data_IF_435341949984
#
_entry.id   IF_435341949984
#
_cell.length_a   1.000
_cell.length_b   1.000
_cell.length_c   1.000
_cell.angle_alpha   90.00
_cell.angle_beta   90.00
_cell.angle_gamma   90.00
#
_symmetry.space_group_name_H-M   'P 1'
#
loop_
_entity.id
_entity.type
_entity.pdbx_description
1 polymer ?
#
# COMPACT_ATOMS: atom_id res chain seq x y z
N UNK A 1 -6.15 17.57 31.53
CA UNK A 1 -5.55 16.01 31.13
C UNK A 1 -3.76 16.23 30.57
N UNK A 2 -3.44 15.00 30.64
CA UNK A 2 -2.23 15.22 30.06
C UNK A 2 -2.17 15.25 28.73
N UNK A 3 -1.58 15.77 27.93
CA UNK A 3 -1.48 16.06 26.17
C UNK A 3 -1.50 14.48 25.75
N UNK A 4 -2.59 13.94 24.84
CA UNK A 4 -2.37 12.54 24.05
C UNK A 4 -2.44 12.68 22.78
N UNK A 5 -1.33 11.63 22.12
CA UNK A 5 -0.80 11.32 20.42
C UNK A 5 -2.41 10.55 20.19
N UNK A 6 -2.85 10.88 18.76
CA UNK A 6 -3.91 10.57 18.15
C UNK A 6 -3.99 9.07 18.33
N UNK A 7 -2.46 7.99 18.14
CA UNK A 7 -2.67 6.76 18.55
C UNK A 7 -3.65 6.61 20.15
N UNK A 8 -3.00 7.16 21.10
CA UNK A 8 -3.37 7.14 22.18
C UNK A 8 -5.16 7.43 22.58
N UNK A 9 -5.59 8.37 21.65
CA UNK A 9 -6.59 8.77 22.15
C UNK A 9 -7.79 7.61 20.86
N UNK A 10 -7.24 7.21 19.99
CA UNK A 10 -8.15 5.67 19.66
C UNK A 10 -7.81 4.51 20.24
N UNK A 11 -6.64 4.27 20.68
CA UNK A 11 -6.42 3.22 21.39
C UNK A 11 -7.49 3.31 22.95
N UNK A 12 -6.94 4.12 23.71
CA UNK A 12 -8.02 4.40 25.08
C UNK A 12 -9.38 4.31 24.20
N UNK A 13 -10.05 4.59 23.60
CA UNK A 13 -11.48 4.39 23.16
C UNK A 13 -11.97 3.30 22.56
N UNK A 14 -11.30 2.57 22.91
CA UNK A 14 -11.43 1.10 22.17
C UNK A 14 -11.10 -0.02 23.26
N UNK A 15 -10.33 0.32 23.82
CA UNK A 15 -9.96 -0.64 24.88
C UNK A 15 -11.06 -0.83 25.75
N UNK A 16 -11.59 -2.26 25.65
CA UNK A 16 -12.62 -3.11 26.34
C UNK A 16 -12.45 -3.44 27.76
N UNK A 17 -11.00 -4.10 27.66
CA UNK A 17 -10.37 -4.55 29.12
C UNK A 17 -8.85 -4.37 28.90
N UNK A 18 -8.42 -4.25 30.31
CA UNK A 18 -7.10 -4.23 30.38
C UNK A 18 -6.31 -4.26 31.64
N UNK A 19 -5.68 -5.28 32.13
CA UNK A 19 -4.36 -5.89 32.50
C UNK A 19 -3.66 -5.20 32.95
N UNK A 20 -2.84 -4.53 34.28
CA UNK A 20 -1.17 -4.15 33.91
C UNK A 20 -0.56 -5.46 33.78
N UNK A 21 0.46 -5.47 32.52
CA UNK A 21 1.58 -6.24 32.28
C UNK A 21 1.04 -7.09 31.24
N UNK A 22 -0.24 -7.12 31.02
CA UNK A 22 -1.02 -7.91 29.93
C UNK A 22 -1.39 -7.00 29.10
N UNK A 23 -1.94 -8.14 27.77
CA UNK A 23 -2.09 -7.59 26.34
C UNK A 23 -3.53 -6.84 26.71
N UNK A 24 -3.82 -5.35 26.24
CA UNK A 24 -5.49 -5.03 25.99
C UNK A 24 -6.48 -5.88 25.21
N UNK A 25 -7.59 -5.93 25.81
CA UNK A 25 -8.86 -6.51 24.52
C UNK A 25 -9.45 -5.24 23.94
N UNK A 26 -8.69 -4.76 22.83
CA UNK A 26 -9.39 -3.77 22.14
C UNK A 26 -10.81 -4.08 21.05
N UNK A 27 -11.97 -3.15 20.98
CA UNK A 27 -12.92 -3.76 19.84
C UNK A 27 -12.01 -3.10 18.84
N UNK A 28 -13.03 -3.45 17.82
CA UNK A 28 -12.42 -3.64 16.17
C UNK A 28 -13.74 -3.53 15.63
N UNK A 29 -13.46 -2.04 14.84
CA UNK A 29 -14.60 -1.18 14.04
C UNK A 29 -14.61 -1.99 13.09
N UNK A 30 -13.81 -2.08 12.13
CA UNK A 30 -13.82 -2.65 10.88
C UNK A 30 -13.33 -3.76 10.77
N UNK A 31 -13.65 -5.09 10.35
CA UNK A 31 -12.46 -6.64 10.17
C UNK A 31 -12.74 -6.75 8.09
N UNK A 32 -11.80 -6.50 7.59
CA UNK A 32 -11.60 -6.82 6.02
C UNK A 32 -10.92 -8.19 5.88
N UNK A 33 -11.78 -8.95 5.31
CA UNK A 33 -11.30 -10.55 4.91
C UNK A 33 -11.11 -10.30 3.25
N UNK A 34 -10.88 -11.00 3.29
CA UNK A 34 -10.07 -11.70 1.74
C UNK A 34 -10.41 -13.37 1.45
N UNK A 35 -9.77 -14.05 0.73
CA UNK A 35 -10.32 -15.03 -0.12
C UNK A 35 -8.91 -16.11 0.21
N UNK A 36 -7.67 -15.25 1.03
CA UNK A 36 -6.33 -15.97 0.68
C UNK A 36 -6.25 -16.66 2.34
N UNK A 37 -6.67 -15.88 3.52
CA UNK A 37 -6.97 -16.20 4.82
C UNK A 37 -8.12 -16.15 5.54
N UNK A 38 -9.26 -16.12 5.21
CA UNK A 38 -10.81 -16.27 5.51
C UNK A 38 -11.08 -18.14 5.41
N UNK A 39 -10.45 -18.52 4.74
CA UNK A 39 -11.25 -20.10 4.20
C UNK A 39 -10.77 -20.83 6.32
N UNK A 40 -9.51 -20.80 6.49
CA UNK A 40 -8.80 -21.41 7.99
C UNK A 40 -9.90 -20.78 9.25
N UNK A 41 -10.41 -19.35 8.86
CA UNK A 41 -10.79 -18.87 10.17
C UNK A 41 -12.36 -19.02 10.26
N UNK A 42 -12.77 -19.32 9.28
CA UNK A 42 -14.59 -19.58 9.00
C UNK A 42 -14.51 -21.03 9.06
N UNK A 43 -13.41 -21.83 8.42
CA UNK A 43 -13.58 -23.74 9.51
C UNK A 43 -13.26 -23.72 10.57
N UNK A 44 -12.75 -22.66 11.66
CA UNK A 44 -12.05 -22.75 13.06
C UNK A 44 -13.62 -22.28 13.49
N UNK A 45 -14.29 -21.31 13.34
CA UNK A 45 -15.52 -21.15 13.50
C UNK A 45 -16.29 -22.43 13.60
N UNK A 46 -16.65 -22.64 12.57
CA UNK A 46 -17.53 -23.79 12.67
C UNK A 46 -17.67 -25.56 13.41
N UNK A 47 -15.80 -25.34 13.75
CA UNK A 47 -15.67 -26.29 14.35
C UNK A 47 -15.65 -26.18 16.02
N UNK A 48 -15.60 -24.98 16.02
CA UNK A 48 -15.78 -24.60 17.96
C UNK A 48 -17.68 -24.11 17.71
N UNK A 49 -18.78 -24.32 16.84
CA UNK A 49 -19.65 -23.88 17.12
C UNK A 49 -20.25 -22.38 17.17
N UNK A 50 -18.74 -21.60 16.34
CA UNK A 50 -19.13 -20.28 16.70
C UNK A 50 -19.63 -19.15 15.65
N UNK A 51 -20.36 -18.07 15.31
CA UNK A 51 -20.73 -17.29 14.16
C UNK A 51 -19.99 -16.08 14.26
N UNK A 52 -20.23 -15.55 13.01
CA UNK A 52 -19.67 -13.99 13.26
C UNK A 52 -20.44 -13.43 13.92
N UNK A 53 -19.71 -12.76 14.58
CA UNK A 53 -20.24 -11.74 15.41
C UNK A 53 -21.09 -10.62 15.03
N UNK A 54 -20.13 -9.57 14.56
CA UNK A 54 -20.57 -8.70 13.66
C UNK A 54 -20.58 -8.71 11.70
N UNK A 55 -21.61 -9.03 11.68
CA UNK A 55 -21.29 -9.15 9.81
C UNK A 55 -21.83 -8.33 8.99
N UNK A 56 -22.01 -7.11 9.97
CA UNK A 56 -22.80 -5.63 9.43
C UNK A 56 -21.45 -5.00 9.48
N UNK A 57 -19.94 -5.25 10.00
CA UNK A 57 -18.78 -4.81 10.38
C UNK A 57 -17.72 -5.22 9.38
N UNK A 58 -17.73 -6.35 8.80
CA UNK A 58 -17.05 -7.13 8.54
C UNK A 58 -17.36 -7.21 6.90
N UNK A 59 -16.39 -7.07 5.89
CA UNK A 59 -16.32 -7.04 4.27
C UNK A 59 -15.36 -7.44 3.67
N UNK A 60 -16.24 -8.44 2.68
CA UNK A 60 -14.78 -9.56 2.31
C UNK A 60 -14.72 -8.97 0.83
N UNK A 61 -13.52 -9.75 -0.05
CA UNK A 61 -12.85 -9.20 -1.27
C UNK A 61 -12.66 -10.62 -1.60
N UNK A 62 -12.76 -10.43 -2.76
CA UNK A 62 -11.83 -11.42 -3.75
C UNK A 62 -10.79 -10.42 -4.43
N UNK A 63 -9.41 -10.60 -4.23
CA UNK A 63 -8.44 -9.43 -4.61
C UNK A 63 -7.20 -10.27 -4.39
N UNK A 64 -6.66 -11.04 -4.60
CA UNK A 64 -5.21 -12.07 -4.32
C UNK A 64 -5.06 -12.66 -5.34
N UNK A 65 -5.92 -13.67 -5.73
CA UNK A 65 -5.55 -14.58 -6.38
C UNK A 65 -6.54 -14.57 -8.05
N UNK A 66 -7.04 -13.31 -7.98
CA UNK A 66 -8.05 -13.07 -8.95
C UNK A 66 -7.34 -12.52 -9.94
N UNK A 67 -7.48 -13.85 -11.52
CA UNK A 67 -7.30 -13.02 -12.33
C UNK A 67 -7.01 -11.77 -13.39
N UNK A 68 -6.22 -11.05 -13.76
CA UNK A 68 -6.64 -9.49 -14.26
C UNK A 68 -6.81 -9.73 -16.16
N UNK A 69 -6.41 -10.58 -16.74
CA UNK A 69 -6.75 -11.19 -18.10
C UNK A 69 -8.24 -11.13 -17.81
N UNK A 70 -8.77 -11.99 -18.86
CA UNK A 70 -10.01 -12.22 -19.38
C UNK A 70 -10.51 -13.36 -18.20
N UNK A 71 -12.05 -12.56 -17.43
CA UNK A 71 -12.78 -13.02 -16.07
C UNK A 71 -13.62 -14.02 -16.42
N UNK A 72 -14.16 -14.14 -18.14
CA UNK A 72 -15.47 -14.39 -18.55
C UNK A 72 -14.51 -16.11 -18.86
N UNK A 73 -13.15 -16.43 -18.49
CA UNK A 73 -12.31 -17.59 -18.51
C UNK A 73 -12.61 -18.88 -17.45
N UNK A 74 -12.63 -19.94 -17.54
CA UNK A 74 -12.27 -20.66 -16.19
C UNK A 74 -11.00 -20.53 -15.73
N UNK A 75 -11.14 -20.47 -14.08
CA UNK A 75 -10.04 -20.28 -13.44
C UNK A 75 -9.12 -21.29 -13.82
N UNK A 76 -7.85 -21.83 -14.07
CA UNK A 76 -6.70 -22.38 -13.91
C UNK A 76 -6.47 -22.96 -13.06
N UNK A 77 -6.20 -21.83 -11.68
CA UNK A 77 -5.94 -22.72 -10.51
C UNK A 77 -6.87 -23.04 -9.76
N UNK A 78 -6.54 -24.59 -9.54
CA UNK A 78 -7.73 -25.29 -8.58
C UNK A 78 -7.59 -24.59 -7.09
N UNK A 79 -6.43 -24.29 -6.53
CA UNK A 79 -6.42 -23.21 -5.46
C UNK A 79 -7.05 -22.51 -5.35
N UNK A 80 -6.53 -21.17 -6.12
CA UNK A 80 -7.82 -20.29 -6.38
C UNK A 80 -9.17 -20.22 -6.07
N UNK A 81 -9.35 -21.26 -7.25
CA UNK A 81 -11.03 -21.63 -7.73
C UNK A 81 -11.78 -22.01 -6.08
N UNK A 82 -10.85 -23.08 -5.03
CA UNK A 82 -11.85 -23.82 -4.08
C UNK A 82 -11.46 -22.11 -2.70
N UNK A 83 -10.56 -21.30 -3.33
CA UNK A 83 -10.70 -19.89 -2.21
C UNK A 83 -11.39 -19.72 -2.10
N UNK A 84 -12.02 -19.50 -3.84
CA UNK A 84 -13.46 -18.26 -4.00
C UNK A 84 -14.77 -18.73 -3.74
N UNK A 85 -14.33 -20.21 -4.17
CA UNK A 85 -15.72 -20.76 -3.73
C UNK A 85 -15.86 -21.10 -1.98
N UNK A 86 -14.98 -21.05 -1.36
CA UNK A 86 -15.20 -20.94 0.54
C UNK A 86 -15.31 -19.72 0.56
N UNK A 87 -14.91 -18.52 0.66
CA UNK A 87 -15.34 -16.98 0.49
C UNK A 87 -16.67 -16.72 0.03
N UNK A 88 -17.33 -17.05 -1.10
CA UNK A 88 -18.12 -16.99 -1.52
C UNK A 88 -19.61 -17.46 -0.70
N UNK A 89 -19.07 -19.21 -0.41
CA UNK A 89 -20.10 -19.83 0.73
C UNK A 89 -20.03 -19.38 2.33
N UNK A 90 -19.09 -19.22 2.45
CA UNK A 90 -19.24 -18.36 3.99
C UNK A 90 -20.01 -17.03 4.13
N UNK A 91 -19.87 -16.56 3.19
CA UNK A 91 -20.12 -14.70 3.22
C UNK A 91 -21.43 -15.11 3.08
N UNK A 92 -22.50 -16.13 1.95
CA UNK A 92 -23.96 -16.45 2.15
C UNK A 92 -24.17 -17.41 3.38
N UNK A 93 -23.71 -17.65 3.40
CA UNK A 93 -24.02 -18.95 5.09
C UNK A 93 -24.23 -17.30 6.68
N UNK A 94 -22.64 -16.83 6.60
CA UNK A 94 -22.77 -15.71 7.59
C UNK A 94 -23.88 -14.14 7.36
N UNK A 95 -23.86 -13.82 6.06
CA UNK A 95 -24.36 -12.63 6.15
C UNK A 95 -23.39 -11.20 5.87
N UNK A 96 -22.38 -11.97 5.81
CA UNK A 96 -20.77 -10.49 5.41
C UNK A 96 -21.05 -10.56 3.88
N UNK A 97 -21.34 -9.12 3.81
CA UNK A 97 -21.17 -8.44 2.68
C UNK A 97 -19.56 -8.78 1.71
N UNK A 98 -20.22 -9.25 0.31
CA UNK A 98 -19.06 -9.94 -0.49
C UNK A 98 -19.02 -9.02 -1.74
N UNK A 99 -17.49 -8.76 -2.27
CA UNK A 99 -17.13 -8.01 -3.03
C UNK A 99 -16.78 -8.67 -4.08
N UNK A 100 -17.24 -9.93 -4.80
CA UNK A 100 -16.97 -10.66 -5.52
C UNK A 100 -16.48 -10.81 -7.16
N UNK A 101 -15.83 -11.24 -7.85
CA UNK A 101 -14.92 -10.73 -9.41
C UNK A 101 -16.36 -9.63 -9.91
N UNK A 102 -17.44 -10.30 -9.84
CA UNK A 102 -18.40 -9.73 -10.85
C UNK A 102 -18.99 -7.74 -10.58
N UNK A 103 -19.00 -8.01 -9.13
CA UNK A 103 -19.51 -6.87 -8.16
C UNK A 103 -18.58 -5.63 -8.40
N UNK A 104 -19.40 -4.26 -8.89
CA UNK A 104 -18.84 -3.03 -9.63
C UNK A 104 -17.73 -2.90 -8.75
N UNK A 105 -17.61 -2.82 -7.45
CA UNK A 105 -17.15 -2.35 -6.30
C UNK A 105 -16.01 -3.12 -6.16
N UNK A 106 -15.43 -4.24 -6.98
CA UNK A 106 -14.69 -5.17 -6.75
C UNK A 106 -13.06 -4.54 -6.78
N UNK A 107 -12.01 -4.92 -6.01
CA UNK A 107 -10.36 -4.62 -6.19
C UNK A 107 -9.96 -4.67 -5.05
N UNK A 108 -8.73 -4.31 -4.96
CA UNK A 108 -7.73 -4.75 -3.85
C UNK A 108 -8.06 -3.82 -2.62
N UNK A 109 -8.15 -4.98 -1.43
CA UNK A 109 -9.05 -4.84 -0.12
C UNK A 109 -8.63 -3.23 0.24
N UNK A 110 -7.24 -2.95 0.10
CA UNK A 110 -6.65 -1.66 0.87
C UNK A 110 -6.97 -0.52 -0.05
N UNK A 111 -7.74 -0.53 -1.29
CA UNK A 111 -8.40 0.34 -2.18
C UNK A 111 -9.68 0.63 -1.91
N UNK A 112 -10.65 -0.29 -1.70
CA UNK A 112 -12.07 -0.72 -1.86
C UNK A 112 -13.15 0.23 -0.44
N UNK A 113 -11.95 -0.02 0.23
CA UNK A 113 -11.88 0.39 1.96
C UNK A 113 -11.77 1.94 2.04
N UNK A 114 -11.11 2.29 1.39
CA UNK A 114 -11.16 3.80 0.99
C UNK A 114 -12.07 4.50 0.01
N UNK A 115 -12.15 4.00 -0.62
CA UNK A 115 -12.82 4.42 -2.49
C UNK A 115 -14.50 4.38 -1.66
N UNK A 116 -14.62 3.37 -0.93
CA UNK A 116 -16.26 3.10 -0.59
C UNK A 116 -16.86 3.98 0.87
N UNK A 117 -15.74 4.63 1.49
CA UNK A 117 -15.81 5.13 3.06
C UNK A 117 -16.10 4.12 4.13
N UNK A 118 -15.70 2.71 3.68
CA UNK A 118 -15.53 1.51 5.23
C UNK A 118 -14.49 2.25 6.27
N UNK A 119 -13.27 3.01 5.43
CA UNK A 119 -12.74 3.61 6.71
C UNK A 119 -12.80 4.76 6.59
N UNK A 120 -12.70 5.18 7.84
CA UNK A 120 -13.04 6.28 8.45
C UNK A 120 -12.46 6.69 9.56
N UNK A 121 -11.58 8.13 9.67
CA UNK A 121 -10.99 8.82 11.31
C UNK A 121 -11.34 8.11 12.52
N UNK A 122 -10.25 8.00 13.41
CA UNK A 122 -10.89 6.94 14.66
C UNK A 122 -11.42 5.85 14.70
N UNK A 123 -11.32 5.13 13.41
CA UNK A 123 -11.80 3.96 13.91
C UNK A 123 -10.57 3.06 14.14
N UNK A 124 -10.62 1.54 14.39
CA UNK A 124 -9.43 0.79 14.10
C UNK A 124 -10.02 -0.40 13.30
N UNK A 125 -8.70 -0.68 12.14
CA UNK A 125 -9.13 -1.55 11.44
C UNK A 125 -8.37 -2.71 11.20
N UNK A 126 -9.04 -4.14 10.72
CA UNK A 126 -7.74 -5.30 10.79
C UNK A 126 -8.32 -5.55 9.48
N UNK A 127 -7.33 -6.89 9.26
CA UNK A 127 -7.57 -7.68 8.35
C UNK A 127 -6.25 -8.85 7.86
N UNK A 128 -6.45 -9.64 7.58
CA UNK A 128 -5.54 -11.05 7.48
C UNK A 128 -4.01 -10.16 6.32
N UNK A 129 -4.32 -8.67 6.11
CA UNK A 129 -3.10 -8.77 5.52
C UNK A 129 -2.28 -7.23 5.46
N UNK A 130 -0.81 -7.45 5.76
CA UNK A 130 0.22 -6.55 6.46
C UNK A 130 -0.17 -5.13 6.05
N UNK A 131 -0.58 -4.98 4.61
CA UNK A 131 -0.64 -3.51 4.01
C UNK A 131 -2.19 -3.08 4.64
N UNK A 132 -2.25 -3.50 5.56
CA UNK A 132 -3.81 -2.89 6.07
C UNK A 132 -3.68 -1.16 6.82
N UNK A 133 -2.55 -1.23 7.54
CA UNK A 133 -1.95 0.29 8.12
C UNK A 133 -1.96 1.12 6.45
N UNK A 134 -2.14 0.94 5.39
CA UNK A 134 -2.89 2.12 4.18
C UNK A 134 -4.40 3.04 4.92
N UNK A 135 -4.51 1.93 5.50
CA UNK A 135 -6.21 2.85 5.93
C UNK A 135 -5.92 4.02 7.05
N UNK A 136 -4.47 3.83 7.90
CA UNK A 136 -4.03 5.25 8.65
C UNK A 136 -3.92 6.14 7.65
N UNK A 137 -4.31 6.38 6.75
CA UNK A 137 -3.91 7.61 6.23
C UNK A 137 -5.19 8.58 6.51
N UNK A 138 -6.36 7.96 7.27
CA UNK A 138 -7.12 8.35 7.19
C UNK A 138 -7.44 8.77 9.11
N UNK A 139 -6.66 8.32 9.54
CA UNK A 139 -6.48 8.97 11.05
C UNK A 139 -7.10 7.37 11.83
N UNK A 140 -6.72 6.31 10.88
CA UNK A 140 -7.59 5.02 11.43
C UNK A 140 -5.97 4.35 11.83
N UNK A 141 -6.75 3.77 13.25
CA UNK A 141 -5.81 2.62 13.69
C UNK A 141 -5.86 1.42 13.14
N UNK A 142 -5.25 0.95 11.95
CA UNK A 142 -5.48 0.32 10.75
C UNK A 142 -3.99 -0.53 10.80
N UNK A 143 -4.22 -2.25 10.99
CA UNK A 143 -2.98 -3.21 11.23
C UNK A 143 -3.63 -4.55 10.58
N UNK A 144 -2.09 -5.05 10.28
CA UNK A 144 -2.50 -6.52 9.83
C UNK A 144 -2.24 -7.38 10.96
N UNK A 145 -3.11 -8.69 10.67
CA UNK A 145 -3.44 -9.66 11.69
C UNK A 145 -3.27 -10.78 10.80
N UNK A 146 -3.18 -12.04 11.89
CA UNK A 146 -2.78 -13.53 11.62
C UNK A 146 -4.39 -14.53 11.10
N UNK A 147 -4.21 -15.62 10.48
CA UNK A 147 -5.23 -16.02 10.34
C UNK A 147 -5.96 -16.24 11.79
N UNK A 148 -5.12 -17.00 12.79
CA UNK A 148 -5.63 -17.10 14.04
C UNK A 148 -6.85 -16.42 14.50
N UNK A 149 -6.42 -14.36 14.33
CA UNK A 149 -6.61 -13.58 14.97
C UNK A 149 -7.65 -13.14 14.25
N UNK A 150 -7.97 -13.86 12.88
CA UNK A 150 -8.65 -13.02 12.07
C UNK A 150 -10.18 -14.22 12.50
N UNK A 151 -10.23 -15.31 13.14
CA UNK A 151 -11.18 -16.17 13.35
C UNK A 151 -11.60 -15.60 15.11
N UNK A 152 -10.20 -15.06 15.76
CA UNK A 152 -10.82 -14.42 16.97
C UNK A 152 -11.65 -13.20 16.99
N UNK A 153 -11.74 -12.26 15.78
CA UNK A 153 -12.32 -10.97 15.30
C UNK A 153 -13.56 -11.68 14.74
N UNK A 154 -13.67 -12.48 13.92
CA UNK A 154 -15.05 -12.61 13.56
C UNK A 154 -15.94 -13.56 14.59
N UNK A 155 -15.36 -14.39 15.47
CA UNK A 155 -15.72 -14.56 16.87
C UNK A 155 -16.40 -13.39 17.61
N UNK A 156 -15.64 -12.65 17.95
CA UNK A 156 -15.83 -11.44 19.16
C UNK A 156 -16.05 -9.79 19.07
N UNK A 157 -15.35 -9.62 18.01
CA UNK A 157 -15.56 -8.44 17.25
C UNK A 157 -14.14 -7.88 18.40
N UNK A 158 -13.46 -8.11 18.54
CA UNK A 158 -12.38 -7.60 19.63
C UNK A 158 -11.04 -8.47 19.31
N UNK A 159 -9.84 -8.50 19.87
CA UNK A 159 -8.30 -8.38 19.48
C UNK A 159 -7.42 -8.27 20.58
N UNK A 160 -6.72 -8.88 21.27
CA UNK A 160 -6.05 -8.69 22.41
C UNK A 160 -4.52 -8.94 21.86
N UNK A 161 -4.18 -7.08 21.82
CA UNK A 161 -3.22 -6.35 21.42
C UNK A 161 -2.06 -6.07 22.68
N UNK A 162 -0.77 -5.80 22.67
CA UNK A 162 0.04 -5.05 23.17
C UNK A 162 -0.23 -3.53 22.83
N UNK A 163 -0.39 -2.43 23.83
CA UNK A 163 0.36 -1.33 23.44
C UNK A 163 1.03 -0.61 22.84
N UNK A 164 1.34 -0.46 21.69
CA UNK A 164 2.59 0.18 20.79
C UNK A 164 3.51 1.35 21.26
N UNK A 165 4.53 1.76 21.19
CA UNK A 165 5.10 2.72 21.52
C UNK A 165 4.90 3.90 19.98
N UNK A 166 5.26 5.18 20.36
CA UNK A 166 4.63 5.73 19.88
C UNK A 166 5.87 6.49 18.85
N UNK A 167 5.93 6.95 16.94
CA UNK A 167 7.28 7.73 16.82
C UNK A 167 6.40 8.38 15.63
N UNK A 168 7.16 10.04 15.61
CA UNK A 168 6.34 10.77 15.15
C UNK A 168 7.49 10.84 13.44
N UNK A 169 7.18 10.78 12.65
CA UNK A 169 7.81 10.96 11.15
C UNK A 169 7.44 12.61 10.56
N UNK A 170 8.53 13.90 10.67
CA UNK A 170 7.71 15.03 10.29
C UNK A 170 8.65 15.57 9.39
N UNK A 171 7.91 15.93 8.28
CA UNK A 171 8.44 16.03 6.86
C UNK A 171 8.31 17.58 6.35
N UNK A 172 9.34 18.59 6.45
CA UNK A 172 9.53 19.97 6.22
C UNK A 172 9.87 20.35 5.10
N UNK A 173 9.11 21.41 4.20
CA UNK A 173 9.41 22.31 3.21
C UNK A 173 8.72 21.20 2.27
N UNK A 174 9.07 21.27 0.59
CA UNK A 174 8.43 21.35 -0.05
C UNK A 174 8.84 19.77 -1.18
N UNK A 175 8.57 18.61 -1.55
CA UNK A 175 9.29 18.01 -2.42
C UNK A 175 9.58 18.46 -3.92
N UNK A 176 10.26 18.28 -4.27
CA UNK A 176 11.05 18.16 -5.69
C UNK A 176 10.32 17.76 -6.79
N UNK A 177 10.02 18.82 -7.46
CA UNK A 177 9.49 18.45 -9.26
C UNK A 177 9.97 16.87 -9.49
N UNK A 178 8.68 16.09 -9.76
CA UNK A 178 8.53 14.54 -10.27
C UNK A 178 9.04 13.45 -8.67
N UNK A 179 9.29 13.94 -7.42
CA UNK A 179 9.29 13.61 -6.60
C UNK A 179 7.83 13.21 -5.67
N UNK A 180 7.55 11.78 -5.46
CA UNK A 180 6.52 11.62 -5.17
C UNK A 180 5.78 10.86 -3.74
N UNK A 181 5.17 10.52 -3.65
CA UNK A 181 4.62 9.95 -2.17
C UNK A 181 5.51 8.79 -2.05
N UNK A 182 5.57 7.86 -3.04
CA UNK A 182 6.62 6.60 -3.34
C UNK A 182 8.25 7.02 -2.92
N UNK A 183 8.43 7.81 -3.54
CA UNK A 183 9.95 8.48 -3.31
C UNK A 183 10.07 9.00 -1.89
N UNK A 184 8.82 9.48 -1.29
CA UNK A 184 9.52 10.02 0.22
C UNK A 184 9.23 8.84 1.15
N UNK A 185 8.33 7.74 1.24
CA UNK A 185 8.33 7.04 2.21
C UNK A 185 9.70 5.75 1.84
N UNK A 186 9.76 5.93 0.46
CA UNK A 186 11.49 4.81 0.32
C UNK A 186 12.45 5.68 0.89
N UNK A 187 12.69 6.84 0.47
CA UNK A 187 13.37 7.59 1.23
C UNK A 187 13.67 7.54 2.95
N UNK A 188 12.14 7.46 3.60
CA UNK A 188 12.00 7.32 5.00
C UNK A 188 12.44 6.06 5.35
N UNK A 189 12.50 4.61 4.49
CA UNK A 189 12.85 3.55 5.35
C UNK A 189 13.95 3.22 4.86
N UNK A 190 14.63 4.10 3.66
CA UNK A 190 16.16 3.83 3.75
C UNK A 190 16.79 4.92 4.74
N UNK A 191 16.11 5.67 5.07
CA UNK A 191 17.07 6.34 6.36
C UNK A 191 16.91 6.07 8.16
N UNK A 192 15.34 5.00 8.20
CA UNK A 192 15.19 4.55 9.51
C UNK A 192 15.87 3.28 9.37
N UNK A 193 15.58 2.37 7.93
CA UNK A 193 16.04 1.16 8.39
C UNK A 193 14.79 0.10 8.25
N UNK A 194 14.61 -1.18 7.40
CA UNK A 194 13.47 -1.94 7.54
C UNK A 194 13.02 -2.18 8.90
N UNK A 195 13.74 -2.08 9.58
CA UNK A 195 13.40 -2.34 11.25
C UNK A 195 13.27 -1.16 12.06
N UNK A 196 13.22 -0.14 11.54
CA UNK A 196 13.45 1.65 12.34
C UNK A 196 11.87 1.63 13.08
N UNK A 197 10.91 0.89 12.71
CA UNK A 197 9.48 1.51 13.27
C UNK A 197 9.47 0.27 14.10
N UNK A 198 9.57 -0.97 14.11
CA UNK A 198 9.79 -2.11 15.31
C UNK A 198 9.15 -1.48 16.55
N UNK A 199 8.07 -1.78 16.98
CA UNK A 199 7.06 -2.05 17.91
C UNK A 199 6.65 -0.52 18.32
N UNK A 200 6.46 0.24 16.91
CA UNK A 200 5.80 1.77 17.06
C UNK A 200 4.60 1.57 16.12
N UNK A 201 3.92 2.54 16.63
CA UNK A 201 2.86 3.62 15.69
C UNK A 201 3.61 4.68 15.17
N UNK A 202 3.25 5.00 13.59
CA UNK A 202 4.49 6.16 13.30
C UNK A 202 3.27 7.07 13.03
N UNK A 203 3.18 8.30 13.19
CA UNK A 203 2.55 9.42 12.88
C UNK A 203 3.31 9.85 11.54
N UNK A 204 2.68 10.51 10.55
CA UNK A 204 3.30 11.26 9.65
C UNK A 204 3.34 12.61 9.86
N UNK A 205 3.88 13.82 9.57
CA UNK A 205 3.22 15.19 9.89
C UNK A 205 4.51 15.67 9.46
N UNK A 206 3.94 16.89 9.22
CA UNK A 206 5.06 18.48 8.67
C UNK A 206 4.67 18.56 7.40
N UNK A 207 5.06 19.26 7.02
CA UNK A 207 4.24 20.11 5.90
C UNK A 207 3.98 19.53 4.80
N UNK A 208 5.17 18.83 3.85
CA UNK A 208 5.00 17.56 2.77
C UNK A 208 4.00 16.59 3.17
N UNK A 209 3.45 16.23 4.14
CA UNK A 209 2.54 15.31 4.72
C UNK A 209 1.41 15.68 4.50
N UNK A 210 0.94 17.04 4.98
CA UNK A 210 -0.05 17.82 5.37
C UNK A 210 -0.49 18.03 3.74
N UNK A 211 0.59 18.31 2.48
CA UNK A 211 0.30 18.65 1.28
C UNK A 211 0.17 17.67 0.16
N UNK A 212 0.11 16.30 0.60
CA UNK A 212 -0.51 15.44 0.10
C UNK A 212 -1.87 15.30 -0.05
N UNK A 213 -1.91 14.43 -1.21
CA UNK A 213 -3.24 14.45 -1.38
C UNK A 213 -3.65 12.80 -0.70
N UNK A 214 -5.07 12.42 -0.43
CA UNK A 214 -5.04 11.54 0.20
C UNK A 214 -4.86 9.94 -0.66
N UNK A 215 -4.50 9.45 -1.36
CA UNK A 215 -3.64 9.03 -2.82
C UNK A 215 -2.07 8.98 -1.98
N UNK A 216 -1.72 10.21 -2.05
CA UNK A 216 -0.04 9.96 -1.44
C UNK A 216 -0.03 9.51 0.11
N UNK A 217 -0.98 9.68 0.80
CA UNK A 217 -1.03 9.78 2.11
C UNK A 217 -1.28 8.11 2.07
N UNK A 218 -2.03 7.61 1.70
CA UNK A 218 -2.18 5.86 1.41
C UNK A 218 -1.27 5.42 1.37
N UNK A 219 -0.19 5.89 0.14
CA UNK A 219 1.03 5.50 -0.16
C UNK A 219 1.89 5.01 1.34
N UNK A 220 2.05 6.52 1.71
CA UNK A 220 3.01 6.48 2.74
C UNK A 220 2.64 5.56 3.74
N UNK A 221 1.45 5.51 4.39
CA UNK A 221 1.09 4.49 5.46
C UNK A 221 1.19 3.10 4.82
N UNK A 222 0.96 2.74 3.71
CA UNK A 222 0.79 1.22 3.25
C UNK A 222 2.53 0.48 3.45
N UNK A 223 2.79 1.52 3.37
CA UNK A 223 4.75 1.31 3.29
C UNK A 223 5.07 1.12 4.66
N UNK A 224 4.51 1.50 5.81
CA UNK A 224 4.64 1.71 7.12
C UNK A 224 5.51 0.67 7.82
N UNK A 225 4.74 -0.81 7.36
CA UNK A 225 5.13 -2.03 7.67
C UNK A 225 6.43 -2.45 7.13
N UNK A 226 7.12 -1.70 5.91
CA UNK A 226 8.10 -1.89 4.93
C UNK A 226 9.48 -1.36 6.32
N UNK A 227 8.94 -0.57 7.24
CA UNK A 227 9.76 -0.01 8.53
C UNK A 227 9.58 -0.67 9.19
N UNK A 228 9.00 -2.13 9.35
CA UNK A 228 8.93 -2.46 10.69
C UNK A 228 7.62 -2.36 11.36
N UNK A 229 6.94 -0.79 11.19
CA UNK A 229 6.36 -0.38 11.96
C UNK A 229 4.75 -1.07 12.31
N UNK A 230 4.01 -1.16 13.25
CA UNK A 230 2.67 -1.72 13.20
C UNK A 230 1.96 -1.11 12.51
N UNK A 231 1.60 0.02 12.80
CA UNK A 231 0.85 0.54 11.69
C UNK A 231 1.46 2.46 11.34
N UNK A 232 0.86 2.92 10.42
CA UNK A 232 1.03 4.38 10.02
C UNK A 232 0.20 5.27 9.67
N UNK A 233 -0.19 6.46 9.87
CA UNK A 233 -0.90 6.86 10.66
C UNK A 233 -0.15 8.52 10.17
N UNK A 234 -1.56 9.08 9.49
CA UNK A 234 -1.89 10.85 9.20
C UNK A 234 -2.89 11.38 10.03
N UNK A 235 -2.96 12.51 10.49
CA UNK A 235 -3.74 13.44 11.15
C UNK A 235 -5.27 13.20 9.88
N UNK A 236 -6.53 13.44 10.42
CA UNK A 236 -6.98 13.78 9.63
C UNK A 236 -7.40 15.41 9.23
N UNK A 237 -7.70 15.74 8.30
CA UNK A 237 -7.89 17.05 7.76
C UNK A 237 -8.59 17.39 6.92
N UNK A 238 -9.25 18.50 6.18
CA UNK A 238 -10.17 19.00 5.28
C UNK A 238 -9.84 18.21 4.18
N UNK A 239 -8.71 17.88 3.64
CA UNK A 239 -8.05 17.12 2.21
C UNK A 239 -8.45 15.52 2.70
N UNK A 240 -8.38 14.78 4.07
CA UNK A 240 -9.56 13.83 4.56
C UNK A 240 -11.08 13.67 4.49
N UNK A 241 -11.56 14.84 5.06
CA UNK A 241 -13.17 14.87 4.95
C UNK A 241 -13.84 15.50 3.13
N UNK A 242 -13.08 16.27 2.73
CA UNK A 242 -13.62 16.30 1.16
C UNK A 242 -13.69 14.59 0.92
N UNK A 243 -12.11 14.07 0.65
CA UNK A 243 -12.40 12.65 0.23
C UNK A 243 -13.55 11.68 0.95
N UNK A 244 -13.86 11.73 1.63
CA UNK A 244 -15.05 11.27 2.18
C UNK A 244 -16.48 11.23 2.34
N UNK A 245 -16.28 12.57 1.62
CA UNK A 245 -17.78 13.50 1.61
C UNK A 245 -18.72 12.61 0.76
N UNK A 246 -20.11 12.11 1.32
CA UNK A 246 -20.94 11.71 -0.24
C UNK A 246 -20.57 9.81 -0.52
N UNK A 247 -19.19 9.42 0.04
CA UNK A 247 -19.31 8.12 -0.09
C UNK A 247 -20.21 7.18 0.32
N UNK A 248 -20.53 5.58 -0.16
CA UNK A 248 -21.48 5.02 -0.29
C UNK A 248 -21.30 4.60 1.48
N UNK A 249 -20.56 4.11 2.08
CA UNK A 249 -20.68 4.06 3.85
C UNK A 249 -20.39 5.43 5.04
N UNK A 250 -20.05 6.04 4.38
CA UNK A 250 -19.78 7.52 5.00
C UNK A 250 -21.53 7.92 5.86
N UNK A 251 -21.13 8.91 6.86
CA UNK A 251 -22.68 9.33 7.33
C UNK A 251 -22.97 10.55 6.74
N UNK A 252 -23.95 10.64 6.27
CA UNK A 252 -24.95 11.85 5.22
C UNK A 252 -25.07 13.56 5.95
N UNK A 253 -25.06 14.09 5.41
CA UNK A 253 -25.74 15.25 5.94
C UNK A 253 -25.55 15.92 7.42
N UNK A 254 -26.59 16.03 8.41
CA UNK A 254 -26.05 16.57 9.73
C UNK A 254 -24.95 15.54 10.06
N UNK A 255 -25.55 13.76 10.03
CA UNK A 255 -24.69 13.11 10.14
C UNK A 255 -23.06 13.41 10.11
N UNK A 256 -22.87 13.79 9.07
CA UNK A 256 -21.32 13.54 8.12
C UNK A 256 -20.74 15.10 9.44
N UNK A 257 -21.71 16.24 9.70
CA UNK A 257 -21.12 17.29 10.21
C UNK A 257 -20.35 16.72 11.80
N UNK A 258 -21.34 15.64 12.59
CA UNK A 258 -21.21 15.26 13.46
C UNK A 258 -20.23 14.50 13.88
N UNK A 259 -20.01 13.51 12.85
CA UNK A 259 -18.84 12.67 12.42
C UNK A 259 -16.87 13.68 12.15
N UNK A 260 -17.34 14.27 11.05
CA UNK A 260 -16.31 15.73 10.85
C UNK A 260 -15.89 16.00 12.50
N UNK A 261 -16.92 16.34 13.47
CA UNK A 261 -16.28 17.17 14.78
C UNK A 261 -15.59 16.35 15.40
N UNK A 262 -16.07 15.16 15.45
CA UNK A 262 -14.70 13.65 16.44
C UNK A 262 -13.92 14.20 15.61
N UNK A 263 -13.97 13.48 14.20
CA UNK A 263 -12.83 13.44 13.75
C UNK A 263 -11.72 14.66 13.41
N UNK A 264 -11.78 16.02 13.56
CA UNK A 264 -10.94 16.87 14.40
C UNK A 264 -10.60 16.88 15.92
N UNK A 265 -11.05 16.03 16.16
CA UNK A 265 -11.09 15.86 17.87
C UNK A 265 -9.81 14.66 18.58
N UNK A 266 -10.10 13.91 17.54
CA UNK A 266 -8.40 12.34 17.50
C UNK A 266 -7.50 13.14 17.59
N UNK A 267 -7.37 14.04 16.51
CA UNK A 267 -6.02 14.66 16.36
C UNK A 267 -4.97 14.72 17.24
N UNK A 268 -3.40 14.12 17.22
CA UNK A 268 -2.65 14.14 18.46
C UNK A 268 -2.64 15.87 18.93
N UNK A 269 -3.06 16.11 20.28
CA UNK A 269 -2.65 17.56 21.20
C UNK A 269 -1.22 18.04 20.51
N UNK A 270 -1.51 19.44 20.61
CA UNK A 270 -0.15 20.42 20.30
C UNK A 270 1.26 19.79 21.40
N UNK A 271 1.05 19.49 22.72
CA UNK A 271 2.28 19.56 23.44
C UNK A 271 2.21 17.65 23.78
N UNK A 272 1.52 16.69 22.38
CA UNK A 272 1.61 15.26 22.88
C UNK A 272 3.00 15.20 22.71
N UNK A 273 3.28 14.15 23.18
CA UNK A 273 5.17 13.55 23.40
C UNK A 273 4.87 11.95 22.71
N UNK A 274 5.97 12.24 22.21
CA UNK A 274 6.38 10.79 21.09
C UNK A 274 7.73 10.26 21.90
N UNK A 275 7.80 8.55 21.90
CA UNK A 275 9.05 7.55 22.11
C UNK A 275 9.85 8.14 21.65
N UNK A 276 9.52 8.24 20.17
CA UNK A 276 11.00 9.03 19.06
C UNK A 276 10.28 9.75 18.28
N UNK A 277 11.14 10.60 17.57
CA UNK A 277 10.76 11.78 16.50
C UNK A 277 11.49 11.82 15.84
N UNK A 278 11.98 12.02 14.32
CA UNK A 278 12.39 11.54 13.37
C UNK A 278 12.36 12.94 12.16
N UNK A 279 12.91 13.27 12.17
CA UNK A 279 13.09 14.82 10.98
C UNK A 279 13.60 14.65 9.64
N UNK A 280 12.88 15.04 8.67
CA UNK A 280 13.37 14.86 7.10
C UNK A 280 13.06 16.21 6.44
N UNK A 281 14.36 16.67 5.59
CA UNK A 281 13.98 17.78 4.82
C UNK A 281 13.35 17.33 3.24
N UNK A 282 11.91 17.84 2.99
CA UNK A 282 11.80 17.24 1.87
C UNK A 282 12.24 17.64 0.54
N UNK A 283 12.75 18.93 0.67
CA UNK A 283 13.48 19.63 -0.41
C UNK A 283 14.56 18.58 -0.65
N UNK A 284 15.54 17.61 -0.13
CA UNK A 284 16.46 16.75 -0.41
C UNK A 284 15.95 15.53 -0.62
N UNK A 285 14.64 15.34 -0.85
CA UNK A 285 14.31 14.00 -1.14
C UNK A 285 14.35 14.20 -2.84
N UNK A 286 14.33 12.95 -3.65
CA UNK A 286 14.82 12.31 -5.02
C UNK A 286 14.12 11.34 -5.30
N UNK A 287 14.20 11.25 -6.34
CA UNK A 287 13.45 10.19 -6.66
C UNK A 287 14.25 8.98 -6.37
N UNK A 288 13.44 7.61 -6.36
CA UNK A 288 14.21 6.96 -5.45
C UNK A 288 13.99 5.32 -6.21
N UNK A 289 15.22 4.51 -6.14
CA UNK A 289 15.36 3.32 -6.87
C UNK A 289 15.88 2.43 -5.75
N UNK A 290 14.77 1.10 -5.34
CA UNK A 290 15.39 0.17 -4.78
C UNK A 290 16.63 -0.94 -5.52
N UNK A 291 17.85 -1.02 -5.12
CA UNK A 291 18.83 -1.86 -5.86
C UNK A 291 19.14 -3.18 -5.46
N UNK A 292 18.46 -3.59 -3.89
CA UNK A 292 18.68 -4.70 -3.61
C UNK A 292 17.25 -5.59 -3.68
N UNK A 293 17.06 -6.56 -2.19
CA UNK A 293 16.13 -7.47 -1.91
C UNK A 293 14.81 -6.93 -1.13
N UNK A 294 15.34 -5.71 -0.77
CA UNK A 294 14.14 -5.49 0.50
C UNK A 294 14.04 -3.84 0.15
N UNK A 295 12.71 -3.09 0.81
CA UNK A 295 12.91 -1.47 0.32
C UNK A 295 14.04 -0.21 0.85
N UNK A 296 14.45 -1.35 2.16
CA UNK A 296 15.84 -0.37 3.12
C UNK A 296 16.96 -0.16 2.26
N UNK A 297 17.06 -0.85 0.77
CA UNK A 297 18.09 -1.43 0.01
C UNK A 297 17.63 -0.05 -1.16
N UNK A 298 18.09 0.98 -1.08
CA UNK A 298 17.44 2.15 -2.12
C UNK A 298 18.38 3.20 -1.76
N UNK A 299 18.33 4.07 -3.35
CA UNK A 299 19.25 5.04 -3.32
C UNK A 299 18.54 5.44 -4.65
N UNK A 300 19.11 6.88 -4.28
CA UNK A 300 18.71 7.90 -5.82
C UNK A 300 19.07 7.52 -6.61
N UNK A 301 17.83 7.63 -7.68
CA UNK A 301 18.09 7.30 -9.48
C UNK A 301 19.53 7.73 -9.85
N UNK A 302 20.07 8.95 -9.58
CA UNK A 302 21.37 9.52 -10.14
C UNK A 302 22.62 8.42 -9.61
N UNK A 303 22.12 7.78 -8.29
CA UNK A 303 23.21 7.30 -7.86
C UNK A 303 23.67 6.05 -8.19
N UNK A 304 24.31 5.27 -7.46
CA UNK A 304 24.84 3.77 -8.16
C UNK A 304 24.70 2.88 -6.58
N UNK A 305 24.94 1.68 -7.28
CA UNK A 305 24.67 0.65 -6.69
C UNK A 305 26.07 0.46 -5.21
N UNK A 306 25.61 0.71 -4.22
CA UNK A 306 26.61 0.41 -2.80
C UNK A 306 27.38 -0.71 -3.50
N UNK A 307 28.88 -0.41 -2.61
CA UNK A 307 29.83 -1.04 -2.24
C UNK A 307 29.60 -2.13 -0.94
N UNK A 308 29.28 -3.24 -0.74
CA UNK A 308 28.67 -4.13 0.43
C UNK A 308 29.50 -3.60 1.39
N UNK A 309 31.53 -3.80 0.87
CA UNK A 309 32.34 -3.11 1.62
C UNK A 309 32.77 -1.74 2.98
N UNK A 310 31.31 -0.71 2.07
CA UNK A 310 30.97 0.41 2.41
C UNK A 310 30.18 0.06 3.93
N UNK A 311 29.68 -1.26 4.52
CA UNK A 311 28.98 -1.04 5.31
C UNK A 311 29.84 -1.74 6.71
N UNK A 312 29.55 -0.71 8.15
CA UNK A 312 30.13 -1.12 9.31
C UNK A 312 29.78 -2.18 9.35
N UNK A 313 28.19 -2.48 9.41
CA UNK A 313 27.71 -3.72 10.36
C UNK A 313 28.32 -4.73 9.02
N UNK A 314 28.73 -5.74 9.75
CA UNK A 314 29.28 -7.38 9.07
C UNK A 314 27.43 -7.90 8.42
N UNK A 315 26.69 -7.96 9.19
CA UNK A 315 25.57 -8.71 8.77
C UNK A 315 24.70 -7.90 7.92
N UNK A 316 24.41 -6.30 7.73
CA UNK A 316 24.56 -5.63 6.61
C UNK A 316 25.31 -5.67 5.24
N UNK A 317 26.59 -5.59 5.77
CA UNK A 317 27.43 -6.33 4.25
C UNK A 317 26.90 -8.02 3.69
N UNK A 318 26.81 -8.86 4.57
CA UNK A 318 26.50 -10.06 4.01
C UNK A 318 25.16 -9.76 3.21
N UNK A 319 23.78 -9.28 4.22
CA UNK A 319 22.94 -9.15 3.37
C UNK A 319 22.89 -8.25 1.79
N UNK A 320 24.10 -7.16 2.09
CA UNK A 320 24.33 -6.33 0.73
C UNK A 320 25.20 -7.52 -0.38
N UNK A 321 25.80 -8.09 0.10
CA UNK A 321 26.47 -9.09 -1.21
C UNK A 321 25.56 -10.03 -1.71
N UNK A 322 25.11 -10.85 -0.67
CA UNK A 322 23.80 -11.95 -1.23
C UNK A 322 22.88 -10.91 -1.78
N UNK A 323 22.26 -9.99 -1.85
CA UNK A 323 21.50 -9.13 -2.36
C UNK A 323 21.52 -8.54 -4.13
N UNK A 324 22.84 -8.13 -4.09
CA UNK A 324 24.05 -8.09 -5.34
C UNK A 324 24.03 -9.52 -6.09
N UNK A 325 23.97 -10.57 -5.56
CA UNK A 325 24.28 -11.62 -6.23
C UNK A 325 23.19 -12.29 -6.59
N UNK A 326 22.00 -11.94 -5.87
CA UNK A 326 20.45 -12.24 -6.59
C UNK A 326 20.19 -11.11 -7.24
N UNK A 327 20.40 -10.06 -7.49
CA UNK A 327 20.38 -9.10 -8.50
C UNK A 327 20.91 -9.25 -9.44
N UNK A 328 21.85 -9.50 -9.42
CA UNK A 328 22.85 -9.60 -10.29
C UNK A 328 23.40 -8.43 -10.91
N UNK A 329 23.77 -7.41 -9.88
CA UNK A 329 24.27 -6.23 -10.07
C UNK A 329 25.38 -6.36 -9.17
N UNK A 330 26.74 -5.07 -9.79
CA UNK A 330 27.89 -5.06 -9.68
C UNK A 330 28.23 -4.06 -8.42
N UNK A 331 28.97 -3.87 -7.62
CA UNK A 331 29.05 -2.39 -6.80
C UNK A 331 29.80 -1.46 -8.06
N UNK A 332 28.94 -0.31 -7.63
CA UNK A 332 29.59 0.91 -8.80
C UNK A 332 28.51 1.01 -9.77
N UNK A 333 27.65 0.06 -10.06
CA UNK A 333 26.88 0.22 -11.23
C UNK A 333 25.92 1.54 -11.10
N UNK A 334 25.76 2.48 -12.00
CA UNK A 334 25.03 3.81 -12.26
C UNK A 334 23.73 3.08 -12.00
N UNK A 335 22.64 3.72 -11.18
CA UNK A 335 21.40 3.06 -11.50
C UNK A 335 20.60 3.09 -12.43
N UNK A 336 20.92 4.32 -13.55
CA UNK A 336 20.25 4.65 -14.59
C UNK A 336 21.05 3.75 -15.70
N UNK A 337 21.91 3.01 -15.61
CA UNK A 337 22.39 2.02 -16.70
C UNK A 337 21.98 0.80 -16.55
N UNK A 338 20.84 0.06 -15.38
CA UNK A 338 20.31 -0.90 -14.97
C UNK A 338 19.60 -1.16 -16.31
N UNK A 339 19.41 -2.24 -17.26
CA UNK A 339 18.17 -2.60 -17.92
C UNK A 339 17.31 -3.20 -17.56
N UNK A 340 15.79 -3.23 -18.43
CA UNK A 340 14.34 -3.73 -17.79
C UNK A 340 13.80 -4.23 -18.78
N UNK A 341 13.15 -5.38 -17.87
CA UNK A 341 12.62 -6.24 -18.83
C UNK A 341 11.48 -6.33 -18.70
N UNK A 342 10.55 -5.73 -17.85
CA UNK A 342 9.45 -5.50 -17.56
C UNK A 342 9.38 -4.30 -16.81
N UNK A 343 7.90 -3.86 -16.73
CA UNK A 343 7.81 -2.77 -15.53
C UNK A 343 6.02 -3.20 -15.62
N UNK A 344 6.12 -2.56 -14.06
CA UNK A 344 4.69 -2.66 -13.59
C UNK A 344 4.14 -1.52 -12.91
N UNK A 345 2.96 -1.04 -12.95
CA UNK A 345 2.26 -0.19 -12.46
C UNK A 345 0.67 -0.86 -11.80
N UNK A 346 0.94 -0.59 -10.62
CA UNK A 346 -0.53 -1.59 -9.99
C UNK A 346 0.08 -1.63 -8.61
N UNK A 347 -1.05 -2.80 -7.59
CA UNK A 347 -0.41 -2.87 -6.23
C UNK A 347 -1.43 -1.74 -5.06
N UNK A 348 -1.67 -2.27 -4.30
CA UNK A 348 -2.23 -1.10 -3.63
C UNK A 348 -1.80 -0.08 -2.85
N UNK A 349 -0.18 0.14 -3.19
CA UNK A 349 0.54 1.15 -3.29
C UNK A 349 0.39 2.08 -4.05
N UNK A 350 0.15 1.94 -5.30
CA UNK A 350 0.30 2.84 -6.60
C UNK A 350 -0.94 1.88 -7.79
N UNK A 351 -1.88 2.33 -7.45
CA UNK A 351 -2.84 1.54 -8.58
C UNK A 351 -4.23 2.46 -8.63
N UNK A 352 -4.05 3.95 -7.99
CA UNK A 352 -5.17 4.75 -7.71
C UNK A 352 -5.54 5.91 -9.15
N UNK A 353 -6.39 6.43 -9.39
CA UNK A 353 -6.27 7.62 -10.43
C UNK A 353 -5.41 8.39 -10.71
N UNK A 354 -4.92 8.75 -9.18
CA UNK A 354 -4.25 9.53 -9.23
C UNK A 354 -2.33 9.14 -9.90
N UNK A 355 -2.50 7.52 -9.86
CA UNK A 355 -1.26 7.18 -10.00
C UNK A 355 -1.25 6.85 -11.46
N UNK A 356 -2.42 6.58 -12.03
CA UNK A 356 -2.50 5.88 -13.27
C UNK A 356 -2.76 7.78 -14.28
N UNK A 357 -3.45 8.67 -13.57
CA UNK A 357 -2.73 9.69 -14.69
C UNK A 357 -1.24 10.29 -14.30
N UNK A 358 -1.13 10.60 -12.72
CA UNK A 358 0.69 10.75 -13.48
C UNK A 358 1.15 9.84 -14.24
N UNK A 359 0.91 8.63 -14.46
CA UNK A 359 1.69 7.48 -15.44
C UNK A 359 1.30 7.96 -16.67
N UNK A 360 0.71 8.23 -16.89
CA UNK A 360 -0.19 8.38 -18.57
C UNK A 360 0.37 9.46 -19.13
N UNK A 361 0.91 11.03 -18.21
CA UNK A 361 1.28 11.85 -18.74
C UNK A 361 2.47 11.84 -19.30
N UNK A 362 3.24 10.97 -18.35
CA UNK A 362 5.00 10.22 -19.00
C UNK A 362 5.30 9.64 -20.14
N UNK A 363 3.57 8.82 -20.62
CA UNK A 363 3.91 7.55 -21.63
C UNK A 363 3.11 8.65 -22.55
N UNK A 364 2.42 9.71 -22.72
CA UNK A 364 1.34 10.06 -23.98
C UNK A 364 2.34 10.27 -25.04
N UNK A 365 1.81 10.13 -25.91
CA UNK A 365 2.76 10.52 -27.59
C UNK A 365 3.91 9.50 -27.86
N UNK A 366 4.23 8.69 -26.83
CA UNK A 366 5.54 7.54 -26.60
C UNK A 366 5.03 6.38 -26.82
N UNK A 367 5.89 5.62 -26.50
CA UNK A 367 6.17 4.33 -27.05
C UNK A 367 7.15 3.56 -26.09
N UNK A 368 6.74 2.63 -25.73
CA UNK A 368 7.61 1.51 -25.12
C UNK A 368 9.08 0.78 -25.70
N UNK A 369 9.83 0.83 -24.87
CA UNK A 369 11.50 0.55 -25.46
C UNK A 369 11.27 -0.85 -26.09
N UNK A 370 11.92 -1.08 -27.12
CA UNK A 370 11.68 -2.67 -27.47
C UNK A 370 12.70 -3.45 -26.56
N UNK A 371 13.37 -3.23 -25.77
CA UNK A 371 13.94 -4.14 -24.72
C UNK A 371 13.55 -4.78 -23.81
N UNK A 372 12.12 -3.70 -23.51
CA UNK A 372 11.26 -3.48 -22.44
C UNK A 372 10.19 -5.02 -22.96
N UNK A 373 10.25 -6.07 -22.62
CA UNK A 373 9.24 -7.72 -23.08
C UNK A 373 7.72 -7.11 -23.02
N UNK A 374 7.28 -6.49 -21.78
CA UNK A 374 6.00 -6.74 -21.07
C UNK A 374 5.59 -4.87 -19.95
N UNK A 375 4.94 -4.38 -20.20
CA UNK A 375 4.72 -3.60 -19.46
C UNK A 375 3.22 -3.43 -19.24
N UNK A 376 3.00 -3.74 -17.44
CA UNK A 376 1.41 -3.80 -17.12
C UNK A 376 0.67 -2.47 -16.48
N UNK A 377 0.15 -2.71 -16.50
CA UNK A 377 -1.15 -1.33 -16.35
C UNK A 377 -2.17 -1.86 -15.38
N UNK A 378 -2.29 -1.80 -14.32
CA UNK A 378 -3.28 -3.17 -13.30
C UNK A 378 -4.15 -1.71 -12.33
N UNK A 379 -5.46 -1.42 -12.63
CA UNK A 379 -5.93 -0.51 -12.17
C UNK A 379 -6.22 -0.90 -10.89
N UNK A 380 -6.55 -0.46 -9.37
CA UNK A 380 -6.28 -1.04 -8.12
C UNK A 380 -7.85 -1.66 -7.68
N UNK A 381 -9.15 -1.11 -8.32
CA UNK A 381 -10.39 -0.94 -8.26
C UNK A 381 -10.74 -1.07 -9.78
N UNK A 382 -12.10 -2.17 -9.84
CA UNK A 382 -13.31 -1.66 -10.99
C UNK A 382 -13.88 -0.01 -11.05
N UNK A 383 -13.86 0.41 -9.96
CA UNK A 383 -14.39 1.25 -10.18
C UNK A 383 -13.29 2.83 -10.94
N UNK A 384 -11.66 2.73 -10.26
CA UNK A 384 -10.82 3.16 -10.73
C UNK A 384 -10.54 3.14 -12.49
N UNK A 385 -10.65 1.58 -12.74
CA UNK A 385 -10.75 1.71 -14.00
C UNK A 385 -11.72 2.08 -14.70
N UNK A 386 -12.80 1.84 -14.65
CA UNK A 386 -14.07 2.44 -14.87
C UNK A 386 -13.78 4.00 -14.94
N UNK A 387 -13.15 4.81 -14.20
CA UNK A 387 -12.97 6.18 -13.89
C UNK A 387 -11.69 6.54 -15.14
N UNK A 388 -10.76 5.78 -15.19
CA UNK A 388 -9.34 5.67 -16.24
C UNK A 388 -9.87 5.44 -17.66
N UNK A 389 -10.39 4.79 -17.73
CA UNK A 389 -11.37 4.48 -18.94
C UNK A 389 -12.15 6.23 -19.34
N UNK A 390 -13.22 6.09 -18.94
CA UNK A 390 -13.67 7.28 -18.93
C UNK A 390 -13.07 9.06 -19.15
N UNK A 391 -11.70 8.62 -18.64
CA UNK A 391 -10.31 9.68 -18.76
C UNK A 391 -9.83 9.56 -20.24
N UNK A 392 -9.80 8.35 -20.69
CA UNK A 392 -9.07 7.92 -21.95
C UNK A 392 -7.63 7.54 -21.48
N UNK A 393 -7.23 7.48 -20.29
CA UNK A 393 -6.13 6.91 -19.55
C UNK A 393 -5.93 5.32 -20.08
N UNK A 394 -7.07 4.66 -20.64
CA UNK A 394 -6.24 3.03 -20.90
C UNK A 394 -6.08 3.37 -22.52
N UNK A 395 -6.57 4.45 -23.38
CA UNK A 395 -6.05 4.65 -24.54
C UNK A 395 -4.73 4.94 -24.91
N UNK A 396 -3.94 6.07 -23.98
CA UNK A 396 -3.04 6.73 -23.53
C UNK A 396 -2.11 4.90 -23.81
N UNK A 397 -2.31 4.41 -22.65
CA UNK A 397 -1.18 3.39 -22.13
C UNK A 397 -1.13 2.00 -23.24
N UNK A 398 -2.45 2.18 -24.24
CA UNK A 398 -2.04 1.00 -24.91
C UNK A 398 -1.67 1.95 -26.33
N UNK A 399 -1.84 2.45 -26.58
CA UNK A 399 -1.06 3.42 -27.70
C UNK A 399 0.30 3.79 -27.22
N UNK A 400 0.83 3.74 -26.40
CA UNK A 400 2.59 3.46 -25.85
C UNK A 400 3.27 2.16 -25.91
N UNK A 401 1.65 0.86 -26.07
CA UNK A 401 2.46 -0.34 -25.61
C UNK A 401 1.85 -1.00 -24.66
N UNK A 402 1.30 -0.34 -23.56
CA UNK A 402 1.23 -1.07 -22.38
C UNK A 402 -0.27 -1.70 -22.38
N UNK A 403 -0.43 -3.10 -21.73
CA UNK A 403 -1.32 -3.75 -21.37
C UNK A 403 -1.65 -3.86 -20.04
N UNK A 404 -3.18 -2.99 -20.78
CA UNK A 404 -4.22 -2.52 -19.56
C UNK A 404 -4.86 -3.62 -19.57
N UNK A 405 -5.03 -4.26 -18.16
CA UNK A 405 -5.65 -4.97 -17.28
C UNK A 405 -6.68 -4.97 -16.24
N UNK A 406 -7.36 -6.09 -16.26
CA UNK A 406 -8.45 -6.09 -14.97
C UNK A 406 -7.96 -5.67 -13.78
N UNK A 407 -8.91 -5.29 -12.77
CA UNK A 407 -8.47 -4.96 -11.16
C UNK A 407 -7.67 -6.15 -9.90
N UNK A 408 -6.98 -5.96 -9.97
CA UNK A 408 -6.41 -7.00 -8.79
C UNK A 408 -4.85 -6.92 -7.89
N UNK A 409 -4.67 -7.54 -7.18
CA UNK A 409 -3.06 -7.66 -7.18
C UNK A 409 -2.19 -7.95 -7.85
N UNK A 410 -2.42 -8.87 -8.79
CA UNK A 410 -1.68 -8.96 -10.34
C UNK A 410 -0.22 -9.38 -9.75
N UNK A 411 0.81 -8.69 -10.33
CA UNK A 411 2.38 -9.04 -9.95
C UNK A 411 2.52 -8.71 -8.87
N UNK A 412 2.11 -8.50 -8.28
CA UNK A 412 2.45 -7.85 -6.74
C UNK A 412 2.63 -8.31 -5.56
N UNK A 413 1.94 -9.62 -5.73
CA UNK A 413 2.01 -10.93 -5.05
C UNK A 413 2.28 -12.12 -5.88
N UNK A 414 2.57 -12.21 -6.70
CA UNK A 414 2.72 -13.17 -7.74
C UNK A 414 1.80 -14.79 -7.20
N UNK A 415 0.68 -14.43 -6.83
CA UNK A 415 -0.19 -15.50 -7.01
C UNK A 415 -1.68 -15.74 -7.75
N UNK A 416 -0.57 -15.20 -8.57
CA UNK A 416 -1.80 -14.91 -10.51
C UNK A 416 -0.73 -15.39 -11.06
N UNK A 417 -1.23 -15.36 -12.61
CA UNK A 417 -0.18 -15.75 -13.95
C UNK A 417 0.89 -14.55 -14.13
N UNK A 418 0.25 -13.38 -13.61
CA UNK A 418 1.31 -12.07 -14.19
C UNK A 418 2.51 -12.25 -12.83
N UNK A 419 3.38 -13.00 -13.56
CA UNK A 419 4.95 -13.17 -12.59
C UNK A 419 5.95 -12.77 -13.51
N UNK A 420 6.86 -12.44 -12.74
CA UNK A 420 8.37 -12.49 -13.40
C UNK A 420 8.80 -14.05 -13.77
N UNK A 421 9.60 -14.08 -15.12
CA UNK A 421 10.58 -15.20 -15.14
C UNK A 421 11.82 -15.17 -14.61
N UNK A 422 12.35 -15.60 -14.05
CA UNK A 422 13.85 -16.18 -13.46
C UNK A 422 14.99 -15.27 -14.52
N UNK A 423 15.52 -14.47 -13.64
CA UNK A 423 16.26 -13.50 -14.36
C UNK A 423 15.71 -12.12 -14.83
N UNK A 424 14.47 -11.90 -15.43
CA UNK A 424 13.16 -11.12 -15.58
C UNK A 424 13.99 -10.02 -14.58
N UNK A 425 14.23 -8.53 -15.21
CA UNK A 425 14.21 -7.43 -14.02
C UNK A 425 13.39 -6.11 -14.49
N UNK A 426 12.45 -5.90 -13.22
CA UNK A 426 10.93 -5.27 -13.27
C UNK A 426 11.46 -4.05 -12.56
N UNK A 427 11.07 -2.80 -13.45
CA UNK A 427 10.30 -1.57 -12.51
C UNK A 427 9.13 -2.06 -12.06
N UNK A 428 8.53 -1.18 -10.08
CA UNK A 428 7.51 -2.14 -10.26
C UNK A 428 7.19 -1.15 -8.93
N UNK A 429 5.94 -0.68 -9.08
CA UNK A 429 5.03 0.23 -8.20
C UNK A 429 4.74 -0.73 -6.91
N UNK A 430 4.70 -1.76 -7.07
CA UNK A 430 4.49 -2.77 -5.27
C UNK A 430 5.43 -2.06 -4.01
N UNK A 431 5.06 -2.83 -3.10
CA UNK A 431 5.52 -2.47 -1.97
C UNK A 431 6.62 -3.54 -1.73
N UNK A 432 6.86 -4.81 -1.48
CA UNK A 432 7.91 -5.56 -1.68
C UNK A 432 8.57 -5.88 -2.97
N UNK A 433 10.00 -5.91 -2.49
CA UNK A 433 10.75 -6.60 -3.41
C UNK A 433 11.70 -8.13 -2.77
N UNK A 434 11.50 -8.40 -2.10
CA UNK A 434 11.89 -9.93 -1.43
C UNK A 434 11.92 -11.08 -2.43
N UNK A 435 13.35 -11.31 -2.76
CA UNK A 435 13.58 -12.67 -3.38
C UNK A 435 12.44 -13.69 -3.41
N UNK A 436 11.91 -13.91 -4.73
CA UNK A 436 11.09 -14.29 -5.71
C UNK A 436 9.43 -14.08 -4.98
N UNK A 437 9.29 -12.78 -4.62
CA UNK A 437 8.00 -11.87 -4.29
C UNK A 437 7.21 -11.88 -5.48
N UNK A 438 7.73 -11.41 -7.00
CA UNK A 438 6.80 -10.85 -8.39
C UNK A 438 7.27 -12.58 -8.80
N UNK A 439 7.82 -13.34 -8.75
CA UNK A 439 8.12 -14.83 -9.42
C UNK A 439 9.29 -15.33 -8.98
N UNK A 440 9.89 -16.33 -9.11
CA UNK A 440 10.62 -17.44 -8.46
C UNK A 440 12.37 -16.68 -9.32
N UNK A 441 13.25 -16.57 -8.84
CA UNK A 441 14.27 -15.58 -9.50
C UNK A 441 14.14 -14.42 -10.53
N UNK A 442 13.27 -13.75 -9.91
CA UNK A 442 12.45 -12.57 -10.81
C UNK A 442 13.36 -11.45 -9.82
N UNK A 443 13.62 -9.98 -10.46
CA UNK A 443 14.41 -9.28 -10.24
C UNK A 443 13.98 -7.84 -9.84
N UNK A 444 13.48 -7.39 -8.72
CA UNK A 444 12.25 -6.01 -8.22
C UNK A 444 13.08 -5.23 -8.17
N UNK A 445 13.01 -3.89 -8.81
CA UNK A 445 13.42 -2.11 -8.46
C UNK A 445 12.00 -1.78 -8.02
N UNK A 446 11.82 -1.55 -6.78
CA UNK A 446 10.49 -1.07 -6.29
C UNK A 446 11.09 0.58 -6.68
N UNK A 447 10.00 1.42 -7.60
CA UNK A 447 9.81 2.63 -7.93
C UNK A 447 8.68 4.04 -8.21
N UNK A 448 8.34 4.71 -8.38
CA UNK A 448 7.66 5.37 -8.57
C UNK A 448 6.65 5.57 -9.55
N UNK A 449 5.17 5.81 -9.65
CA UNK A 449 4.76 5.42 -11.16
C UNK A 449 5.07 6.16 -11.91
N UNK A 450 5.25 7.50 -12.25
CA UNK A 450 6.03 8.27 -13.35
C UNK A 450 7.41 7.76 -13.35
N UNK A 451 8.27 7.16 -12.30
CA UNK A 451 9.72 6.77 -13.04
C UNK A 451 9.31 5.43 -13.44
N UNK A 452 8.11 4.06 -13.22
CA UNK A 452 8.03 3.23 -13.99
C UNK A 452 7.37 3.27 -15.34
N UNK A 453 6.67 4.41 -15.42
CA UNK A 453 6.10 4.78 -16.89
C UNK A 453 7.74 5.09 -17.89
N UNK A 454 8.67 6.20 -16.91
CA UNK A 454 9.46 6.91 -17.88
C UNK A 454 10.44 5.50 -18.14
N UNK A 455 10.85 4.74 -17.54
CA UNK A 455 11.60 3.41 -17.32
C UNK A 455 11.29 2.68 -18.47
N UNK A 456 9.62 2.61 -18.51
CA UNK A 456 9.12 1.89 -20.01
C UNK A 456 9.59 1.91 -21.11
N UNK A 457 9.65 3.28 -21.30
CA UNK A 457 9.64 4.07 -22.50
C UNK A 457 11.53 4.33 -22.62
N UNK A 458 12.31 4.41 -21.73
CA UNK A 458 13.46 4.40 -22.18
C UNK A 458 14.15 2.74 -22.25
N UNK A 459 13.75 1.71 -21.23
CA UNK A 459 14.07 0.69 -21.16
C UNK A 459 15.16 0.36 -20.26
N UNK A 460 15.52 1.84 -19.07
CA UNK A 460 16.32 1.55 -18.08
C UNK A 460 15.90 2.81 -17.27
N UNK A 461 16.68 3.04 -15.93
CA UNK A 461 15.93 3.65 -15.32
C UNK A 461 16.34 5.72 -15.48
N UNK A 462 15.29 6.32 -15.28
CA UNK A 462 15.76 7.63 -16.11
C UNK A 462 15.34 8.82 -14.36
N UNK A 463 16.38 9.64 -14.63
CA UNK A 463 15.68 10.89 -13.90
C UNK A 463 14.37 11.71 -13.82
N UNK A 464 13.58 11.22 -13.32
CA UNK A 464 12.05 11.76 -13.88
C UNK A 464 11.86 13.37 -13.85
N UNK A 465 12.83 14.15 -12.86
CA UNK A 465 13.02 15.47 -13.21
C UNK A 465 13.85 16.23 -14.33
N UNK A 466 14.31 15.34 -14.97
CA UNK A 466 14.68 15.63 -16.66
C UNK A 466 13.47 15.63 -17.36
N UNK A 467 12.43 14.74 -16.55
CA UNK A 467 11.69 13.55 -17.99
C UNK A 467 11.14 15.26 -18.95
N UNK A 468 11.01 15.28 -20.34
CA UNK A 468 10.54 16.16 -20.80
C UNK A 468 8.97 16.63 -20.66
N UNK A 469 8.52 17.32 -20.59
CA UNK A 469 7.31 17.53 -20.75
C UNK A 469 6.28 17.80 -22.00
N UNK A 470 5.21 16.91 -21.78
CA UNK A 470 4.54 16.90 -22.81
C UNK A 470 3.30 18.14 -22.96
N UNK A 471 3.41 18.59 -24.12
CA UNK A 471 2.26 19.84 -24.48
C UNK A 471 1.93 21.00 -23.62
N UNK A 472 2.65 22.13 -22.49
CA UNK A 472 2.59 22.76 -22.32
C UNK A 472 1.05 22.91 -20.99
N UNK A 473 1.13 21.47 -20.40
CA UNK A 473 0.33 21.57 -19.36
C UNK A 473 1.20 21.70 -18.03
N UNK A 474 1.98 22.73 -17.23
CA UNK A 474 2.54 22.29 -16.29
C UNK A 474 1.80 20.97 -15.02
N UNK A 475 2.41 20.57 -15.05
CA UNK A 475 2.56 19.20 -14.03
C UNK A 475 2.35 20.40 -12.73
N UNK A 476 1.16 20.90 -12.34
CA UNK A 476 0.88 21.25 -10.75
C UNK A 476 0.32 19.64 -10.29
N UNK A 477 0.82 19.80 -9.52
CA UNK A 477 0.54 18.07 -8.61
C UNK A 477 -0.25 18.38 -7.16
#
# INVERSE_FOLDING_TARGET
>A
MAARTMYEKIWDSHVVHEEPGQPALIYIDRHLIHEVTSPQAFAGLKTHGRKVRRPDLTFAVMDHSVPTTDRSLPLTDSIAAAQFEALARNCRETGVLLFDMQNRNQGIVHIIGPELGITQPGQTIVCGDSHTSTHGAFGTLAFGIGTSEVEHVLATQCLSQFKSKTMRIEVNGRLPRGVTAKDLILSIIGKIGVSGGTGHVIEYAGEVIRGLSMEGRMTVCNMSIEAGARAGMVAPDETTFAYLEGRPFVPRGKDFQIAVDYWKSIVSDPDAKFDRVVELDGEKITPQVTWGTNPGMVTDVTGSVPDPASFRDPDERKAAERALQYMDLRPGTRIMDIPLDRIFIGSCTNSRIEDLRAAARVVEGKRIARTVKQALVVPGSRRVKAQAEREGLDKIFREAGFEWRDSGCSMCLGMNPDILLPGERCASTSNRNFEGRQGKGGRTHLVSPMMAAAAAIAGHFVDIREWPETNGRSAEL
#
